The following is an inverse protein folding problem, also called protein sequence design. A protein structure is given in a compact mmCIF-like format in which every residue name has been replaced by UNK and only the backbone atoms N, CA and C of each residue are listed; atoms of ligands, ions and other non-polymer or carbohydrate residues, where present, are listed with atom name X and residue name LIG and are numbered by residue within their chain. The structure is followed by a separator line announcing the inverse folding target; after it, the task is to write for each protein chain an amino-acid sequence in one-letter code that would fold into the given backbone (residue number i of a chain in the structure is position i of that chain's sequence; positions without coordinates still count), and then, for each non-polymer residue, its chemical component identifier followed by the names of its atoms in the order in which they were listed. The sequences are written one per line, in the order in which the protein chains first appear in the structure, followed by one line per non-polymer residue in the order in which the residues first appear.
data_IF_163195738680
#
_entry.id   IF_163195738680
#
_cell.length_a   1.000
_cell.length_b   1.000
_cell.length_c   1.000
_cell.angle_alpha   90.00
_cell.angle_beta   90.00
_cell.angle_gamma   90.00
#
_symmetry.space_group_name_H-M   'P 1'
#
loop_
_entity.id
_entity.type
_entity.pdbx_description
1 polymer ?
#
# COMPACT_ATOMS: atom_id res chain seq x y z
N UNK A 1 -8.05 11.44 -32.53
CA UNK A 1 -8.48 9.56 -33.02
C UNK A 1 -8.01 9.22 -31.99
N UNK A 2 -8.40 8.02 -31.31
CA UNK A 2 -8.13 7.37 -30.03
C UNK A 2 -7.31 5.99 -30.43
N UNK A 3 -5.82 5.98 -29.99
CA UNK A 3 -5.47 4.84 -29.81
C UNK A 3 -6.05 3.55 -29.41
N UNK A 4 -6.93 2.71 -29.83
CA UNK A 4 -7.38 1.60 -29.51
C UNK A 4 -6.45 1.05 -28.16
N UNK A 5 -6.32 0.89 -27.06
CA UNK A 5 -6.14 0.06 -26.02
C UNK A 5 -6.64 -1.57 -25.73
N UNK A 6 -6.86 -2.06 -26.79
CA UNK A 6 -7.05 -3.75 -27.46
C UNK A 6 -5.91 -4.47 -27.98
N UNK A 7 -5.04 -4.13 -27.59
CA UNK A 7 -3.74 -5.10 -27.91
C UNK A 7 -4.45 -6.75 -27.35
N UNK A 8 -4.66 -7.27 -28.35
CA UNK A 8 -5.21 -9.06 -27.94
C UNK A 8 -3.70 -9.41 -27.67
N UNK A 9 -3.93 -9.91 -26.42
CA UNK A 9 -2.98 -10.67 -25.51
C UNK A 9 -3.27 -12.10 -25.81
N UNK A 10 -3.49 -12.78 -27.06
CA UNK A 10 -3.63 -14.29 -27.21
C UNK A 10 -2.60 -14.73 -27.08
N UNK A 11 -1.59 -14.57 -26.33
CA UNK A 11 -0.38 -15.31 -25.82
C UNK A 11 0.00 -15.14 -24.50
N UNK A 12 -0.89 -14.33 -23.37
CA UNK A 12 -0.77 -14.19 -21.69
C UNK A 12 -1.02 -15.00 -21.38
N UNK A 13 -0.74 -15.67 -20.92
CA UNK A 13 -1.61 -17.14 -19.50
C UNK A 13 -1.52 -15.92 -18.20
N UNK A 14 -1.12 -15.18 -17.88
CA UNK A 14 -1.04 -14.16 -17.10
C UNK A 14 -2.06 -13.72 -16.96
N UNK A 15 -2.79 -13.65 -15.78
CA UNK A 15 -4.91 -12.92 -14.94
C UNK A 15 -4.29 -11.54 -15.39
N UNK A 16 -5.15 -10.91 -16.09
CA UNK A 16 -5.10 -9.56 -15.95
C UNK A 16 -5.06 -9.03 -14.55
N UNK A 17 -4.63 -7.18 -14.57
CA UNK A 17 -4.38 -7.01 -12.88
C UNK A 17 -5.91 -6.54 -12.48
N UNK A 18 -6.23 -6.45 -11.31
CA UNK A 18 -7.14 -5.96 -10.68
C UNK A 18 -7.79 -4.81 -10.95
N UNK A 19 -9.04 -4.65 -11.32
CA UNK A 19 -9.41 -2.89 -11.27
C UNK A 19 -10.43 -2.78 -10.01
N UNK A 20 -10.35 -3.83 -9.41
CA UNK A 20 -11.57 -3.57 -8.03
C UNK A 20 -10.85 -2.64 -7.30
N UNK A 21 -11.21 -1.37 -6.26
CA UNK A 21 -10.41 -0.75 -5.70
C UNK A 21 -9.89 -1.64 -4.79
N UNK A 22 -8.88 -1.79 -4.24
CA UNK A 22 -7.86 -2.16 -2.88
C UNK A 22 -8.22 -1.79 -1.54
N UNK A 23 -9.21 -2.58 -0.73
CA UNK A 23 -9.31 -2.25 0.89
C UNK A 23 -7.43 -1.45 1.72
N UNK A 24 -8.06 -0.51 2.04
CA UNK A 24 -7.29 0.14 2.95
C UNK A 24 -6.70 -0.49 4.28
N UNK A 25 -6.17 -1.36 4.32
CA UNK A 25 -5.72 -1.92 5.97
C UNK A 25 -4.71 -1.21 6.82
N UNK A 26 -4.81 -1.13 8.05
CA UNK A 26 -4.36 -0.79 8.76
C UNK A 26 -2.78 -1.63 9.15
N UNK A 27 -1.66 -1.10 9.17
CA UNK A 27 -0.02 -1.58 8.42
C UNK A 27 0.18 -2.42 10.05
N UNK A 28 -0.34 -1.42 11.12
CA UNK A 28 -0.20 -2.16 12.49
C UNK A 28 -1.40 -3.64 13.01
N UNK A 29 -2.27 -3.54 12.91
CA UNK A 29 -3.46 -3.71 13.39
C UNK A 29 -4.49 -4.44 12.72
N UNK A 30 -4.46 -4.29 10.98
CA UNK A 30 -4.84 -5.42 10.40
C UNK A 30 -6.66 -4.87 10.16
N UNK A 31 -6.94 -4.04 10.69
CA UNK A 31 -8.38 -3.22 10.65
C UNK A 31 -8.22 -2.76 9.64
N UNK A 32 -9.76 -1.92 9.25
CA UNK A 32 -9.87 -0.92 8.04
C UNK A 32 -9.05 0.24 8.22
N UNK A 33 -8.38 1.00 7.72
CA UNK A 33 -7.74 2.11 7.83
C UNK A 33 -8.12 3.64 6.87
N UNK A 34 -8.78 4.14 7.35
CA UNK A 34 -9.48 5.31 6.82
C UNK A 34 -8.26 6.72 6.40
N UNK A 35 -7.40 6.38 7.03
CA UNK A 35 -6.80 7.23 6.99
C UNK A 35 -4.68 6.82 7.24
N UNK A 36 -3.67 7.90 6.68
CA UNK A 36 -2.62 7.63 6.42
C UNK A 36 -1.88 8.50 6.92
N UNK A 37 -0.56 8.32 7.65
CA UNK A 37 0.44 9.06 8.12
C UNK A 37 1.42 9.76 7.12
N UNK A 38 1.61 11.58 7.19
CA UNK A 38 2.30 11.52 5.91
C UNK A 38 3.73 11.32 5.88
N UNK A 39 4.31 11.11 6.91
CA UNK A 39 5.46 11.58 7.65
C UNK A 39 6.25 10.10 7.22
N UNK A 40 5.40 8.78 7.61
CA UNK A 40 5.43 7.65 7.57
C UNK A 40 4.85 6.66 6.35
N UNK A 41 4.23 7.28 5.96
CA UNK A 41 3.16 7.00 5.18
C UNK A 41 2.31 5.52 5.14
N UNK A 42 2.85 4.97 6.51
CA UNK A 42 1.79 4.14 7.56
C UNK A 42 0.42 4.11 7.82
N UNK A 43 -0.72 3.28 7.42
CA UNK A 43 -1.63 4.08 7.36
C UNK A 43 -2.35 3.06 8.80
N UNK A 44 -3.70 3.89 9.35
CA UNK A 44 -4.17 3.53 10.50
C UNK A 44 -5.59 3.91 10.73
N UNK A 45 -6.13 3.33 11.91
CA UNK A 45 -7.25 3.09 12.09
C UNK A 45 -7.88 4.08 12.98
N UNK A 46 -7.36 4.31 14.03
CA UNK A 46 -7.33 5.02 15.35
C UNK A 46 -6.77 5.87 15.67
N UNK A 47 -6.83 7.20 16.59
CA UNK A 47 -5.72 7.71 17.11
C UNK A 47 -4.81 7.25 18.26
N UNK A 48 -4.77 6.19 18.72
CA UNK A 48 -4.19 5.39 19.55
C UNK A 48 -2.90 4.91 18.74
N UNK A 49 -3.28 4.14 17.92
CA UNK A 49 -2.22 3.38 16.61
C UNK A 49 -1.61 4.55 16.14
N UNK A 50 -1.91 5.74 15.96
CA UNK A 50 -1.46 7.13 15.90
C UNK A 50 -0.41 7.27 16.29
N UNK A 51 -0.51 7.58 17.77
CA UNK A 51 0.41 7.68 18.61
C UNK A 51 1.92 6.33 18.78
N UNK A 52 1.26 5.54 18.30
CA UNK A 52 2.43 4.39 18.56
C UNK A 52 3.39 4.61 16.91
N UNK A 53 2.82 4.66 15.83
CA UNK A 53 3.60 5.14 14.66
C UNK A 53 4.53 6.09 14.75
N UNK A 54 3.68 6.97 15.20
CA UNK A 54 4.91 8.57 15.42
C UNK A 54 6.11 8.47 16.45
N UNK A 55 5.94 7.47 17.19
CA UNK A 55 7.19 6.85 18.27
C UNK A 55 7.80 5.82 17.67
N UNK A 56 7.44 4.88 16.50
CA UNK A 56 8.36 4.31 16.16
C UNK A 56 9.81 4.79 15.19
N UNK A 57 10.91 3.94 15.13
CA UNK A 57 12.04 4.65 14.83
C UNK A 57 11.76 4.14 13.21
N UNK A 58 12.42 4.61 11.99
CA UNK A 58 12.21 4.75 10.93
C UNK A 58 12.44 3.29 10.08
N UNK A 59 13.17 2.27 11.10
CA UNK A 59 13.84 0.66 10.12
C UNK A 59 12.17 0.02 10.63
N UNK A 60 11.90 0.34 11.55
CA UNK A 60 10.41 -0.46 11.67
C UNK A 60 9.19 0.20 10.73
N UNK A 61 8.96 0.99 10.64
CA UNK A 61 8.62 1.79 9.61
C UNK A 61 8.68 1.37 8.08
N UNK A 62 10.15 1.13 7.49
CA UNK A 62 10.49 0.24 6.63
C UNK A 62 9.80 -1.23 6.55
N UNK A 63 9.48 -1.80 7.58
CA UNK A 63 9.60 -3.42 7.54
C UNK A 63 7.93 -3.23 7.56
N UNK A 64 7.16 -2.25 8.14
CA UNK A 64 6.22 -2.61 7.86
C UNK A 64 5.02 -1.70 6.44
N UNK A 65 6.40 -1.17 5.68
CA UNK A 65 5.71 -0.65 4.43
C UNK A 65 6.26 -1.70 3.56
N UNK A 66 7.24 -2.73 3.60
CA UNK A 66 8.00 -3.98 2.58
C UNK A 66 6.89 -4.88 2.83
N UNK A 67 5.85 -5.00 3.95
CA UNK A 67 4.69 -6.00 4.30
C UNK A 67 4.22 -6.13 3.29
N UNK A 68 3.54 -4.68 2.61
CA UNK A 68 2.51 -4.09 1.20
C UNK A 68 3.22 -3.79 0.14
N UNK A 69 4.64 -4.07 0.09
CA UNK A 69 5.37 -3.62 -1.14
C UNK A 69 5.54 -2.11 -1.27
N UNK A 70 5.48 -1.61 0.05
CA UNK A 70 5.38 -0.18 -0.35
C UNK A 70 7.07 0.75 -0.02
N UNK A 71 7.57 -0.26 0.57
CA UNK A 71 9.02 0.21 0.87
C UNK A 71 10.06 0.73 -0.34
N UNK A 72 10.72 1.97 0.12
CA UNK A 72 11.67 2.52 -0.63
C UNK A 72 13.12 1.74 -0.53
N UNK A 73 13.39 1.17 -1.40
CA UNK A 73 15.09 0.62 -0.89
C UNK A 73 15.97 1.84 -2.21
N UNK A 74 16.59 2.58 -1.47
CA UNK A 74 17.63 3.30 -2.31
C UNK A 74 18.99 2.27 -3.01
N UNK A 75 19.06 2.25 -3.93
CA UNK A 75 20.31 1.38 -4.32
C UNK A 75 21.29 2.33 -4.98
#
# INVERSE_FOLDING_TARGET
MSNSLFVSQYVNIESPPSMHPCKKICDVTGFEAPYFDPRTKLRYANTEVFKIIRSLPSDYVQRYLALRNAAVVLK
#
